data_IF_987510366034
#
_entry.id   IF_987510366034
#
_cell.length_a   1.000
_cell.length_b   1.000
_cell.length_c   1.000
_cell.angle_alpha   90.00
_cell.angle_beta   90.00
_cell.angle_gamma   90.00
#
_symmetry.space_group_name_H-M   'P 1'
#
loop_
_entity.id
_entity.type
_entity.pdbx_description
1 polymer ?
#
# COMPACT_ATOMS: atom_id res chain seq x y z
N UNK A 1 -7.62 11.21 -21.41
CA UNK A 1 -7.43 10.28 -20.21
C UNK A 1 -6.00 10.53 -20.07
N UNK A 2 -4.88 11.79 -20.29
CA UNK A 2 -3.63 11.26 -19.70
C UNK A 2 -3.59 12.38 -19.05
N UNK A 3 -4.26 13.79 -18.90
CA UNK A 3 -4.32 15.03 -18.20
C UNK A 3 -4.28 14.94 -16.84
N UNK A 4 -5.44 13.44 -16.01
CA UNK A 4 -5.20 13.24 -14.58
C UNK A 4 -4.32 13.01 -13.87
N UNK A 5 -3.37 12.22 -14.45
CA UNK A 5 -2.31 11.21 -13.26
C UNK A 5 -1.17 12.22 -13.12
N UNK A 6 -1.03 13.29 -13.96
CA UNK A 6 0.02 14.18 -14.35
C UNK A 6 -0.10 14.81 -12.73
N UNK A 7 -1.49 15.56 -12.33
CA UNK A 7 -1.44 16.63 -11.53
C UNK A 7 -1.53 16.22 -9.54
N UNK A 8 -1.76 14.82 -9.87
CA UNK A 8 -2.00 14.10 -8.74
C UNK A 8 -0.47 13.57 -8.26
N UNK A 9 0.60 13.11 -9.27
CA UNK A 9 2.18 13.40 -9.14
C UNK A 9 2.44 14.24 -8.33
N UNK A 10 2.36 15.50 -9.39
CA UNK A 10 2.66 16.81 -8.81
C UNK A 10 2.15 17.56 -7.21
N UNK A 11 0.92 17.31 -6.58
CA UNK A 11 0.03 17.36 -5.18
C UNK A 11 1.00 16.42 -4.01
N UNK A 12 1.29 15.26 -4.46
CA UNK A 12 2.00 13.96 -3.72
C UNK A 12 3.31 14.32 -3.36
N UNK A 13 4.04 15.10 -3.98
CA UNK A 13 5.73 15.57 -4.12
C UNK A 13 5.68 16.76 -3.16
N UNK A 14 4.73 17.77 -3.05
CA UNK A 14 4.31 18.93 -1.88
C UNK A 14 4.01 18.30 -0.53
N UNK A 15 4.13 17.56 -0.27
CA UNK A 15 3.37 16.76 0.69
C UNK A 15 4.64 15.33 1.94
N UNK A 16 5.64 15.23 1.13
CA UNK A 16 6.59 14.63 1.49
C UNK A 16 7.55 15.38 2.18
N UNK A 17 7.57 16.27 2.90
CA UNK A 17 8.33 16.85 3.96
C UNK A 17 9.95 16.14 4.52
N UNK A 18 10.80 16.41 4.47
CA UNK A 18 12.10 15.56 4.49
C UNK A 18 12.06 13.86 5.28
N UNK A 19 12.41 13.59 4.13
CA UNK A 19 13.33 12.33 4.24
C UNK A 19 14.55 12.78 3.23
N UNK A 20 15.80 12.51 3.10
CA UNK A 20 17.46 12.42 2.98
C UNK A 20 17.16 13.17 1.20
N UNK A 21 17.59 14.40 0.87
CA UNK A 21 18.18 14.89 -0.41
C UNK A 21 19.27 13.88 -0.72
N UNK A 22 18.95 13.32 -2.14
CA UNK A 22 19.98 12.88 -3.25
C UNK A 22 21.35 13.84 -3.10
N UNK A 23 22.25 13.52 -2.91
CA UNK A 23 24.21 13.99 -2.95
C UNK A 23 24.35 14.02 -4.03
N UNK A 24 24.20 15.38 -5.55
CA UNK A 24 24.71 15.12 -6.28
C UNK A 24 25.98 15.29 -6.13
N UNK A 25 26.78 14.26 -6.74
CA UNK A 25 28.33 13.81 -7.03
C UNK A 25 28.73 14.79 -8.22
N UNK A 26 29.23 15.78 -7.74
CA UNK A 26 29.47 16.84 -9.27
C UNK A 26 31.50 16.01 -9.77
N UNK A 27 30.98 15.52 -10.48
CA UNK A 27 32.98 15.40 -10.92
C UNK A 27 33.62 16.59 -11.32
N UNK A 28 34.30 16.51 -10.74
CA UNK A 28 35.63 17.70 -10.98
C UNK A 28 37.05 16.57 -11.72
N UNK A 29 37.24 16.96 -12.77
CA UNK A 29 38.08 16.63 -13.55
C UNK A 29 39.45 17.82 -13.47
N UNK A 30 39.34 18.34 -12.02
CA UNK A 30 40.90 18.67 -11.48
C UNK A 30 40.55 18.10 -10.11
N UNK A 31 41.93 17.43 -9.68
CA UNK A 31 41.68 16.63 -8.48
C UNK A 31 42.27 17.46 -7.22
N UNK A 32 41.18 18.35 -7.21
CA UNK A 32 41.25 19.46 -5.88
C UNK A 32 40.01 18.89 -4.68
N UNK A 33 39.71 18.66 -3.62
CA UNK A 33 38.70 18.34 -3.29
C UNK A 33 38.00 19.37 -2.52
N UNK A 34 36.36 18.86 -2.30
CA UNK A 34 35.41 19.87 -1.99
C UNK A 34 34.56 21.03 -2.70
N UNK A 35 34.51 20.38 -3.56
CA UNK A 35 32.93 21.25 -4.44
C UNK A 35 31.68 21.10 -3.62
N UNK A 36 30.93 21.61 -3.32
CA UNK A 36 29.49 21.44 -3.02
C UNK A 36 28.13 21.94 -3.27
N UNK A 37 27.39 21.79 -3.65
CA UNK A 37 26.28 21.97 -4.25
C UNK A 37 24.88 21.59 -3.40
N UNK A 38 24.45 23.28 -2.95
CA UNK A 38 22.93 22.49 -2.22
C UNK A 38 22.04 23.27 -3.03
N UNK A 39 20.99 22.80 -3.37
CA UNK A 39 19.87 22.75 -3.90
C UNK A 39 18.59 23.51 -2.72
N UNK A 40 18.40 24.09 -2.90
CA UNK A 40 17.16 24.86 -2.21
C UNK A 40 15.86 24.54 -2.69
N UNK A 41 15.37 23.32 -1.87
CA UNK A 41 13.82 23.29 -2.53
C UNK A 41 13.66 23.45 -4.06
N UNK A 42 13.28 22.62 -5.59
CA UNK A 42 12.81 22.61 -6.47
C UNK A 42 11.39 22.98 -6.34
N UNK A 43 10.79 23.70 -6.86
CA UNK A 43 9.44 23.49 -7.44
C UNK A 43 8.90 23.33 -8.41
N UNK A 44 8.51 22.01 -8.80
CA UNK A 44 8.06 21.74 -9.73
C UNK A 44 6.56 22.16 -10.23
N UNK A 45 6.83 23.24 -11.48
CA UNK A 45 5.57 23.38 -12.15
C UNK A 45 5.24 22.67 -13.64
N UNK A 46 3.80 21.93 -13.47
CA UNK A 46 3.67 21.56 -14.58
C UNK A 46 3.09 22.13 -15.84
N UNK A 47 2.84 22.08 -17.13
CA UNK A 47 2.09 22.98 -17.89
C UNK A 47 2.10 22.13 -19.08
N UNK A 48 0.96 21.93 -20.05
CA UNK A 48 0.67 21.19 -20.84
C UNK A 48 0.04 22.24 -21.99
N UNK A 49 0.26 21.40 -22.85
CA UNK A 49 0.12 21.90 -24.33
C UNK A 49 -0.36 21.03 -24.98
N UNK A 50 -1.20 21.02 -26.02
CA UNK A 50 -0.83 19.80 -26.87
C UNK A 50 -0.61 19.37 -27.88
N UNK A 51 1.17 19.26 -27.72
CA UNK A 51 2.11 18.58 -28.27
C UNK A 51 2.91 18.10 -27.36
N UNK A 52 3.09 16.66 -27.75
CA UNK A 52 3.77 15.84 -26.55
C UNK A 52 5.41 16.04 -25.98
N UNK A 53 5.47 17.72 -25.65
CA UNK A 53 6.33 17.92 -24.84
C UNK A 53 6.17 18.06 -23.43
N UNK A 54 6.61 17.70 -22.52
CA UNK A 54 6.67 17.95 -20.96
C UNK A 54 7.91 19.05 -20.52
N UNK A 55 7.49 20.37 -20.53
CA UNK A 55 8.62 21.33 -20.21
C UNK A 55 8.90 20.96 -18.40
N UNK A 56 9.56 21.29 -17.88
CA UNK A 56 10.13 21.05 -16.47
C UNK A 56 10.84 22.81 -16.14
N UNK A 57 10.06 23.26 -15.66
CA UNK A 57 11.07 24.69 -14.88
C UNK A 57 11.51 24.39 -14.11
N UNK A 58 12.78 24.67 -13.24
CA UNK A 58 13.09 25.15 -11.97
C UNK A 58 13.12 26.71 -11.96
N UNK A 59 12.55 26.92 -10.51
CA UNK A 59 12.01 28.11 -10.68
C UNK A 59 12.88 28.90 -9.62
N UNK A 60 13.89 28.06 -8.60
CA UNK A 60 14.74 28.76 -8.14
C UNK A 60 16.53 28.74 -7.99
N UNK A 61 16.83 29.69 -7.65
CA UNK A 61 18.50 29.34 -7.96
C UNK A 61 19.37 28.49 -7.40
N UNK A 62 20.49 27.74 -8.03
CA UNK A 62 21.57 26.59 -7.84
C UNK A 62 22.51 27.43 -7.20
N UNK A 63 22.86 27.42 -6.16
CA UNK A 63 24.26 28.21 -5.47
C UNK A 63 25.23 26.95 -5.28
N UNK A 64 26.43 27.53 -5.73
CA UNK A 64 27.43 27.04 -5.97
C UNK A 64 28.85 27.77 -5.08
N UNK A 65 29.16 26.73 -4.40
CA UNK A 65 29.99 27.31 -3.37
C UNK A 65 31.98 26.34 -3.55
N UNK A 66 32.83 27.28 -3.81
CA UNK A 66 33.81 26.87 -4.03
C UNK A 66 34.34 25.61 -5.34
N UNK A 67 33.53 26.37 -6.09
CA UNK A 67 33.69 26.09 -7.69
C UNK A 67 34.42 26.99 -8.38
N UNK A 68 35.57 26.61 -8.92
CA UNK A 68 36.20 27.57 -10.17
C UNK A 68 35.19 27.54 -11.77
N UNK A 69 35.39 28.87 -11.64
CA UNK A 69 34.09 29.52 -13.11
C UNK A 69 34.38 28.68 -14.05
N UNK A 70 35.04 28.08 -14.56
CA UNK A 70 35.49 27.54 -15.60
C UNK A 70 35.28 25.94 -15.85
N UNK A 71 34.65 25.10 -14.58
CA UNK A 71 34.30 24.23 -14.99
C UNK A 71 33.07 23.39 -14.28
N UNK A 72 31.86 24.12 -14.45
CA UNK A 72 30.78 23.58 -14.23
C UNK A 72 29.74 23.09 -15.38
N UNK A 73 29.77 21.93 -15.78
CA UNK A 73 29.12 21.16 -16.66
C UNK A 73 27.75 20.48 -16.16
N UNK A 74 26.49 21.24 -16.59
CA UNK A 74 25.36 20.30 -16.59
C UNK A 74 25.09 19.94 -17.36
N UNK A 75 24.84 18.37 -17.31
CA UNK A 75 24.63 17.41 -18.55
C UNK A 75 23.55 17.41 -18.40
N UNK A 76 22.89 17.84 -19.80
CA UNK A 76 21.15 18.69 -20.46
C UNK A 76 21.48 19.65 -21.63
N UNK A 77 21.35 19.61 -22.98
CA UNK A 77 21.83 20.05 -24.12
C UNK A 77 21.90 21.41 -24.06
N UNK A 78 22.11 22.35 -23.58
CA UNK A 78 22.74 23.76 -23.82
C UNK A 78 23.97 23.87 -22.72
N UNK A 79 25.46 24.18 -23.23
CA UNK A 79 26.39 24.73 -22.67
C UNK A 79 25.95 26.31 -22.25
N UNK A 80 26.22 26.36 -21.23
CA UNK A 80 26.45 28.40 -20.71
C UNK A 80 27.58 28.20 -20.20
N UNK A 81 28.47 29.45 -20.51
CA UNK A 81 29.42 30.18 -20.14
C UNK A 81 29.63 31.39 -19.24
N UNK A 82 30.00 31.03 -18.20
CA UNK A 82 29.51 32.24 -16.56
C UNK A 82 30.83 33.47 -17.08
N UNK A 83 30.67 34.39 -17.35
CA UNK A 83 31.36 35.65 -17.22
C UNK A 83 31.20 36.42 -15.81
N UNK A 84 32.80 35.91 -15.41
CA UNK A 84 32.83 36.92 -13.86
C UNK A 84 31.81 36.81 -12.81
N UNK A 85 32.93 36.40 -11.44
CA UNK A 85 32.30 35.98 -10.15
C UNK A 85 32.26 37.57 -9.65
N UNK A 86 30.85 37.66 -9.06
CA UNK A 86 30.52 38.50 -7.77
C UNK A 86 29.23 37.70 -7.26
N UNK A 87 28.72 37.42 -6.77
CA UNK A 87 27.42 36.35 -6.31
C UNK A 87 26.60 37.07 -6.86
N UNK A 88 25.73 36.52 -7.80
CA UNK A 88 24.52 36.66 -8.70
C UNK A 88 23.92 35.85 -9.03
N UNK A 89 22.51 35.52 -8.78
CA UNK A 89 22.10 34.39 -9.05
C UNK A 89 21.80 34.12 -10.48
N UNK A 90 21.81 32.83 -10.54
CA UNK A 90 21.77 32.68 -11.85
C UNK A 90 20.49 31.52 -12.08
N UNK A 91 19.56 32.18 -12.98
CA UNK A 91 18.31 31.90 -13.35
C UNK A 91 18.41 30.84 -14.56
N UNK A 92 18.97 29.60 -14.22
CA UNK A 92 18.63 28.68 -15.39
C UNK A 92 17.64 27.75 -15.64
N UNK A 93 17.32 28.53 -17.01
CA UNK A 93 15.55 28.06 -17.26
C UNK A 93 15.90 27.00 -18.33
N UNK A 94 16.32 25.35 -18.08
CA UNK A 94 16.63 24.51 -19.10
C UNK A 94 14.92 23.22 -19.07
N UNK A 95 14.93 23.85 -20.47
CA UNK A 95 13.82 22.65 -20.64
C UNK A 95 14.37 21.32 -21.24
N UNK A 96 13.92 20.38 -20.40
CA UNK A 96 14.48 19.24 -20.34
C UNK A 96 13.12 17.94 -21.47
N UNK A 97 13.28 18.17 -22.69
CA UNK A 97 12.79 17.05 -23.48
C UNK A 97 13.37 15.73 -22.91
N UNK A 98 12.13 15.02 -22.76
CA UNK A 98 12.38 13.66 -22.27
C UNK A 98 12.39 12.75 -23.61
N UNK A 99 13.93 12.33 -23.62
CA UNK A 99 14.22 10.78 -24.94
C UNK A 99 13.14 10.50 -24.68
N UNK A 100 12.99 9.52 -25.31
CA UNK A 100 12.10 8.26 -25.35
C UNK A 100 11.84 6.75 -24.17
N UNK A 101 10.84 6.56 -23.51
CA UNK A 101 10.48 5.79 -22.48
C UNK A 101 11.57 4.77 -22.59
N UNK A 102 12.73 4.31 -23.43
CA UNK A 102 13.38 2.94 -23.62
C UNK A 102 15.04 3.94 -23.24
N UNK A 103 15.47 4.93 -23.05
CA UNK A 103 16.52 4.99 -22.91
C UNK A 103 17.05 5.98 -21.53
N UNK A 104 16.18 5.50 -20.37
CA UNK A 104 16.40 5.99 -19.22
C UNK A 104 17.40 5.11 -18.43
N UNK A 105 18.30 5.11 -17.89
CA UNK A 105 19.22 4.61 -17.08
C UNK A 105 18.56 3.99 -16.23
N UNK A 106 18.41 2.21 -15.79
CA UNK A 106 17.75 1.87 -14.54
C UNK A 106 18.17 2.21 -13.11
N UNK A 107 19.73 2.98 -12.98
CA UNK A 107 20.29 2.75 -11.78
C UNK A 107 20.17 4.46 -11.19
N UNK A 108 19.20 5.50 -11.04
CA UNK A 108 19.17 6.74 -10.54
C UNK A 108 18.06 7.03 -9.99
N UNK A 109 16.67 6.07 -9.89
CA UNK A 109 15.44 6.19 -9.21
C UNK A 109 15.87 5.41 -8.11
N UNK A 110 16.11 5.72 -6.56
CA UNK A 110 15.63 4.55 -5.53
C UNK A 110 14.48 3.96 -6.06
N UNK A 111 14.46 2.66 -6.33
CA UNK A 111 12.68 2.32 -7.04
C UNK A 111 11.91 2.50 -5.66
N UNK A 112 11.09 3.15 -5.15
CA UNK A 112 10.37 3.12 -4.32
C UNK A 112 9.56 2.33 -5.13
N UNK A 113 9.43 0.69 -4.78
CA UNK A 113 9.01 -0.25 -5.31
C UNK A 113 7.52 -0.32 -5.30
N UNK A 114 6.96 0.55 -6.68
CA UNK A 114 5.39 0.75 -6.84
C UNK A 114 4.76 -0.99 -6.65
N UNK A 115 4.63 -1.42 -5.50
CA UNK A 115 3.47 -2.52 -4.87
C UNK A 115 2.61 -2.76 -5.88
N UNK A 116 3.09 -3.28 -6.99
CA UNK A 116 1.78 -3.97 -8.16
C UNK A 116 0.76 -4.52 -8.28
N UNK A 117 -0.38 -3.90 -8.48
CA UNK A 117 -1.96 -4.97 -8.46
C UNK A 117 -1.74 -6.02 -8.92
N UNK A 118 -2.25 -6.92 -7.80
CA UNK A 118 -2.36 -8.73 -8.08
C UNK A 118 -3.41 -9.20 -8.96
N UNK A 119 -2.52 -10.28 -9.71
CA UNK A 119 -3.43 -10.28 -10.86
C UNK A 119 -4.27 -11.80 -10.47
N UNK A 120 -4.84 -12.18 -11.47
CA UNK A 120 -6.49 -13.37 -11.53
C UNK A 120 -5.44 -14.30 -10.61
N UNK A 121 -4.08 -14.63 -11.14
CA UNK A 121 -3.69 -15.72 -10.46
C UNK A 121 -3.47 -15.81 -9.16
N UNK A 122 -2.89 -15.17 -8.83
CA UNK A 122 -3.02 -14.42 -7.43
C UNK A 122 -4.24 -15.41 -6.49
N UNK A 123 -5.40 -14.99 -6.99
CA UNK A 123 -6.30 -15.23 -6.40
C UNK A 123 -6.86 -16.78 -6.52
N UNK A 124 -6.39 -17.12 -7.47
CA UNK A 124 -6.67 -18.63 -8.47
C UNK A 124 -6.37 -19.76 -7.96
N UNK A 125 -6.18 -19.97 -6.44
CA UNK A 125 -5.48 -20.43 -5.24
C UNK A 125 -6.54 -21.20 -4.04
N UNK A 126 -6.06 -22.98 -3.71
CA UNK A 126 -6.87 -23.28 -2.88
C UNK A 126 -7.04 -21.64 -2.19
N UNK A 127 -8.20 -22.33 -0.62
CA UNK A 127 -8.63 -21.06 -0.12
C UNK A 127 -7.51 -20.38 0.96
N UNK A 128 -7.40 -21.72 1.62
CA UNK A 128 -6.31 -22.10 2.74
C UNK A 128 -4.36 -21.00 2.39
N UNK A 129 -4.30 -21.56 1.12
CA UNK A 129 -3.37 -20.97 0.32
C UNK A 129 -3.34 -19.25 0.36
N UNK A 130 -4.72 -19.12 -0.69
CA UNK A 130 -5.00 -17.98 -0.29
C UNK A 130 -4.92 -16.88 0.82
N UNK A 131 -5.76 -17.51 1.97
CA UNK A 131 -5.50 -16.69 3.50
C UNK A 131 -4.53 -16.04 3.74
N UNK A 132 -3.28 -17.06 3.12
CA UNK A 132 -1.84 -17.18 4.04
C UNK A 132 -0.91 -15.84 3.05
N UNK A 133 -1.25 -16.40 1.56
CA UNK A 133 -0.80 -14.89 0.66
C UNK A 133 -1.62 -13.68 0.49
N UNK A 134 -2.24 -13.65 1.22
CA UNK A 134 -3.04 -12.18 1.74
C UNK A 134 -2.21 -11.43 2.32
N UNK A 135 -1.69 -12.61 3.66
CA UNK A 135 -1.14 -11.71 4.74
C UNK A 135 0.30 -10.98 4.45
N UNK A 136 0.65 -9.75 4.70
CA UNK A 136 1.51 -8.63 4.10
C UNK A 136 1.04 -7.64 3.04
N UNK A 137 0.24 -8.23 1.99
CA UNK A 137 -0.26 -7.85 0.91
C UNK A 137 -1.31 -6.45 1.38
N UNK A 138 -1.20 -5.47 0.34
CA UNK A 138 -1.67 -4.26 1.06
C UNK A 138 -3.29 -4.21 0.26
N UNK A 139 -4.27 -4.21 0.89
CA UNK A 139 -5.77 -3.66 0.37
C UNK A 139 -5.96 -2.39 0.13
N UNK A 140 -6.60 -1.79 -0.92
CA UNK A 140 -6.30 -0.54 -1.13
C UNK A 140 -8.07 -0.07 -1.79
N UNK A 141 -7.91 1.23 -1.01
CA UNK A 141 -9.44 2.10 -1.82
C UNK A 141 -8.61 3.20 -2.13
N UNK A 142 -9.54 3.57 -2.99
CA UNK A 142 -10.24 5.44 -3.97
C UNK A 142 -11.23 5.83 -3.38
N UNK A 143 -11.36 7.29 -2.22
CA UNK A 143 -12.64 6.97 -1.53
C UNK A 143 -12.37 9.26 -2.10
N UNK A 144 -12.91 8.95 -2.56
CA UNK A 144 -13.47 10.26 -3.36
C UNK A 144 -12.08 11.34 -4.20
N UNK A 145 -11.63 10.60 -5.00
CA UNK A 145 -10.12 10.81 -5.17
C UNK A 145 -8.90 10.58 -4.40
N UNK A 146 -8.75 10.19 -2.79
CA UNK A 146 -7.70 10.22 -1.83
C UNK A 146 -7.82 8.62 -2.05
N UNK A 147 -6.76 8.06 -2.47
CA UNK A 147 -6.05 6.65 -1.84
C UNK A 147 -5.82 6.69 -0.57
N UNK A 148 -6.34 5.57 0.36
CA UNK A 148 -5.57 5.18 1.24
C UNK A 148 -5.47 3.39 1.09
N UNK A 149 -4.47 3.04 2.21
CA UNK A 149 -3.99 1.77 2.13
C UNK A 149 -4.24 1.42 3.04
N UNK A 150 -3.80 -0.03 3.30
CA UNK A 150 -3.84 -0.81 4.87
C UNK A 150 -3.58 -2.07 4.25
N UNK A 151 -2.22 -2.79 5.01
CA UNK A 151 -1.95 -3.66 5.07
C UNK A 151 -2.63 -5.01 5.46
N UNK A 152 -2.86 -6.12 5.05
CA UNK A 152 -3.65 -7.24 5.86
C UNK A 152 -2.75 -7.77 6.60
N UNK A 153 -3.10 -8.21 7.87
CA UNK A 153 -2.72 -9.04 8.86
C UNK A 153 -3.09 -10.26 9.79
N UNK A 154 -4.36 -10.05 9.37
CA UNK A 154 -5.34 -11.34 9.99
C UNK A 154 -6.06 -11.43 8.92
N UNK A 155 -6.76 -13.31 8.47
CA UNK A 155 -7.42 -13.57 7.31
C UNK A 155 -8.27 -15.27 8.18
N UNK A 156 -9.11 -15.50 7.71
CA UNK A 156 -9.80 -16.51 7.66
C UNK A 156 -10.20 -17.13 6.86
N UNK A 157 -10.02 -18.47 6.29
CA UNK A 157 -10.31 -19.16 5.18
C UNK A 157 -11.75 -19.77 5.37
N UNK A 158 -12.85 -19.54 4.49
CA UNK A 158 -14.07 -20.45 4.31
C UNK A 158 -14.33 -21.66 3.15
N UNK A 159 -14.47 -22.98 3.77
CA UNK A 159 -14.11 -23.85 2.51
C UNK A 159 -15.35 -24.79 1.19
N UNK A 160 -16.26 -23.64 1.22
CA UNK A 160 -17.03 -23.96 0.73
C UNK A 160 -17.94 -25.09 1.44
N UNK A 161 -19.07 -25.40 0.70
CA UNK A 161 -19.85 -26.70 0.80
C UNK A 161 -19.48 -27.55 1.85
N UNK A 162 -18.23 -27.95 2.33
CA UNK A 162 -17.65 -29.04 3.44
C UNK A 162 -17.73 -28.17 4.83
N UNK A 163 -17.74 -26.73 5.00
CA UNK A 163 -17.77 -26.01 5.98
C UNK A 163 -18.30 -25.30 6.50
N UNK A 164 -19.25 -25.89 7.69
CA UNK A 164 -20.16 -25.65 8.50
C UNK A 164 -20.01 -24.44 8.99
N UNK A 165 -18.98 -23.18 9.07
CA UNK A 165 -19.14 -22.21 9.57
C UNK A 165 -18.75 -20.91 8.55
N UNK A 166 -19.27 -21.53 7.08
CA UNK A 166 -19.34 -20.83 5.55
C UNK A 166 -20.81 -20.69 5.77
N UNK A 167 -21.06 -19.03 4.96
CA UNK A 167 -22.14 -19.09 4.70
C UNK A 167 -22.68 -19.87 3.15
N UNK A 168 -21.70 -20.51 2.55
CA UNK A 168 -21.87 -21.61 1.29
C UNK A 168 -21.67 -22.79 1.62
N UNK A 169 -21.95 -23.36 3.29
CA UNK A 169 -22.50 -24.73 3.77
C UNK A 169 -23.40 -25.58 3.16
N UNK A 170 -24.86 -24.63 2.91
CA UNK A 170 -25.96 -24.78 2.59
C UNK A 170 -26.40 -24.33 0.71
N UNK A 171 -25.08 -24.37 0.04
CA UNK A 171 -25.13 -24.05 -1.07
C UNK A 171 -24.85 -22.51 -1.41
N UNK A 172 -25.46 -22.20 -2.55
CA UNK A 172 -25.70 -20.27 -3.31
C UNK A 172 -27.01 -19.63 -2.59
N UNK A 173 -26.83 -18.89 -2.16
CA UNK A 173 -27.95 -17.82 -2.31
C UNK A 173 -27.59 -16.36 -2.96
N UNK A 174 -28.77 -15.90 -3.26
CA UNK A 174 -28.56 -14.32 -3.73
C UNK A 174 -27.69 -13.20 -2.68
N UNK A 175 -27.53 -13.67 -1.30
CA UNK A 175 -26.87 -12.98 -0.35
C UNK A 175 -25.75 -13.72 -0.87
N UNK A 176 -24.82 -14.69 -0.76
CA UNK A 176 -23.38 -15.53 -0.88
C UNK A 176 -22.81 -15.60 -1.81
N UNK A 177 -23.60 -15.61 -3.46
CA UNK A 177 -23.13 -15.24 -5.09
C UNK A 177 -21.93 -15.00 -4.86
N UNK A 178 -21.19 -13.86 -4.61
CA UNK A 178 -19.97 -13.42 -4.90
C UNK A 178 -18.98 -14.47 -4.09
N UNK A 179 -19.35 -15.11 -3.27
CA UNK A 179 -18.21 -16.31 -3.08
C UNK A 179 -18.61 -17.72 -4.13
N UNK A 180 -19.38 -17.72 -4.81
CA UNK A 180 -19.58 -18.73 -6.47
C UNK A 180 -19.27 -18.21 -7.73
N UNK A 181 -18.71 -16.81 -7.45
CA UNK A 181 -18.13 -15.67 -8.63
C UNK A 181 -16.60 -16.26 -8.65
N UNK A 182 -15.91 -15.78 -9.65
CA UNK A 182 -14.60 -16.12 -10.57
C UNK A 182 -13.55 -15.95 -9.19
N UNK A 183 -12.64 -16.30 -8.60
CA UNK A 183 -11.86 -16.07 -7.40
C UNK A 183 -10.83 -14.01 -8.23
N UNK A 184 -11.00 -13.72 -6.56
CA UNK A 184 -10.71 -12.47 -6.67
C UNK A 184 -11.88 -11.30 -6.75
N UNK A 185 -13.36 -11.89 -6.73
CA UNK A 185 -14.38 -11.35 -6.30
C UNK A 185 -14.30 -10.84 -4.96
N UNK A 186 -14.79 -9.67 -4.51
CA UNK A 186 -15.14 -9.24 -3.12
C UNK A 186 -16.64 -9.37 -2.94
N UNK A 187 -16.38 -10.46 -1.74
CA UNK A 187 -17.75 -10.67 -0.90
C UNK A 187 -18.53 -10.29 0.21
N UNK A 188 -19.25 -8.96 0.01
CA UNK A 188 -19.37 -7.99 1.27
C UNK A 188 -20.82 -8.16 1.84
N UNK A 189 -20.98 -8.35 3.18
CA UNK A 189 -22.35 -8.78 3.87
C UNK A 189 -22.35 -7.94 4.44
N UNK A 190 -23.51 -7.46 5.42
CA UNK A 190 -24.20 -6.62 6.56
C UNK A 190 -24.21 -8.33 7.57
N UNK A 191 -23.24 -7.90 8.59
CA UNK A 191 -23.69 -8.39 9.63
C UNK A 191 -24.13 -7.50 11.16
N UNK A 192 -24.86 -8.15 11.92
CA UNK A 192 -25.67 -6.95 12.88
C UNK A 192 -26.53 -5.44 12.57
N UNK A 193 -27.15 -5.64 11.53
CA UNK A 193 -27.89 -4.93 10.85
C UNK A 193 -27.13 -3.40 10.16
N UNK A 194 -25.48 -3.12 11.22
CA UNK A 194 -25.09 -1.76 10.89
C UNK A 194 -23.38 -2.37 10.47
N UNK A 195 -23.24 -3.00 10.64
CA UNK A 195 -21.68 -3.71 10.06
C UNK A 195 -21.32 -4.55 8.72
N UNK A 196 -20.00 -4.13 7.97
CA UNK A 196 -19.75 -4.99 6.69
C UNK A 196 -18.99 -6.17 7.44
N UNK A 197 -17.99 -7.08 6.34
CA UNK A 197 -17.64 -7.95 6.38
C UNK A 197 -17.03 -7.83 5.06
N UNK A 198 -16.27 -7.92 4.74
CA UNK A 198 -15.33 -8.11 3.03
C UNK A 198 -14.63 -9.52 2.82
N UNK A 199 -14.88 -10.72 1.87
CA UNK A 199 -14.38 -11.11 1.52
C UNK A 199 -13.89 -11.50 0.48
N UNK A 200 -12.84 -12.51 0.15
CA UNK A 200 -12.35 -12.66 -1.50
C UNK A 200 -12.76 -14.27 -1.92
N UNK A 201 -13.72 -14.18 -3.23
CA UNK A 201 -13.70 -15.44 -3.50
C UNK A 201 -12.43 -15.95 -3.94
N UNK A 202 -11.88 -17.15 -3.83
CA UNK A 202 -10.95 -18.58 -4.12
C UNK A 202 -11.32 -18.91 -5.07
N UNK A 203 -10.10 -20.18 -4.79
CA UNK A 203 -10.69 -21.59 -6.25
C UNK A 203 -11.24 -22.00 -5.45
N UNK A 204 -12.09 -22.87 -5.97
CA UNK A 204 -13.19 -23.63 -5.40
C UNK A 204 -14.91 -23.02 -4.91
N UNK A 205 -16.23 -23.88 -5.21
CA UNK A 205 -17.41 -23.14 -5.07
C UNK A 205 -17.77 -22.62 -3.53
N UNK A 206 -17.79 -21.84 -3.71
CA UNK A 206 -18.16 -21.07 -2.12
C UNK A 206 -17.37 -20.67 -1.09
N UNK A 207 -16.25 -21.11 -1.55
CA UNK A 207 -15.11 -20.83 -1.19
C UNK A 207 -14.41 -19.27 -0.88
N UNK A 208 -14.40 -18.64 0.06
CA UNK A 208 -13.45 -17.05 0.27
C UNK A 208 -13.16 -16.99 1.73
N UNK A 209 -12.06 -16.23 1.67
CA UNK A 209 -11.06 -15.42 2.29
C UNK A 209 -11.52 -14.10 3.23
N UNK A 210 -11.98 -14.44 4.59
CA UNK A 210 -12.26 -13.12 5.28
C UNK A 210 -10.81 -12.28 5.80
N UNK A 211 -11.18 -10.97 5.45
CA UNK A 211 -9.87 -10.18 5.77
C UNK A 211 -10.85 -9.62 6.97
N UNK A 212 -9.80 -10.09 8.53
CA UNK A 212 -10.44 -9.85 9.89
C UNK A 212 -9.38 -8.69 9.93
N UNK A 213 -8.29 -8.78 9.96
CA UNK A 213 -7.68 -6.88 10.29
C UNK A 213 -6.65 -6.56 9.47
N UNK A 214 -6.19 -4.94 9.43
CA UNK A 214 -5.38 -4.53 8.71
C UNK A 214 -4.77 -3.80 9.74
N UNK A 215 -3.59 -3.41 9.26
CA UNK A 215 -2.31 -2.18 9.69
C UNK A 215 -2.29 -1.26 8.67
N UNK A 216 -3.12 0.13 9.03
CA UNK A 216 -2.74 1.21 8.13
C UNK A 216 -1.25 1.19 7.87
N UNK A 217 -1.54 1.93 6.85
CA UNK A 217 0.07 2.62 5.66
C UNK A 217 0.01 3.38 5.14
N UNK A 218 -1.32 4.03 4.10
CA UNK A 218 -1.33 4.81 3.71
C UNK A 218 -2.65 5.55 3.76
N UNK A 219 -2.69 6.82 4.04
CA UNK A 219 -3.58 7.54 4.86
C UNK A 219 -4.63 7.42 5.76
N UNK A 220 -4.06 7.36 6.63
CA UNK A 220 -4.66 7.32 8.04
C UNK A 220 -5.35 8.50 8.64
N UNK A 221 -5.06 9.73 8.74
CA UNK A 221 -6.23 10.39 8.76
C UNK A 221 -7.54 10.21 8.33
N UNK A 222 -7.26 9.70 6.64
CA UNK A 222 -8.67 9.54 6.26
C UNK A 222 -9.86 8.71 6.92
N UNK A 223 -8.78 7.67 6.81
CA UNK A 223 -9.35 5.99 7.72
C UNK A 223 -9.69 6.88 9.46
N UNK A 224 -8.83 7.72 9.63
CA UNK A 224 -9.38 8.21 11.16
C UNK A 224 -11.14 8.90 10.91
N UNK A 225 -10.67 9.78 10.24
CA UNK A 225 -12.09 10.43 9.96
C UNK A 225 -13.48 9.72 9.51
N UNK A 226 -13.15 8.50 8.62
CA UNK A 226 -14.33 7.85 8.39
C UNK A 226 -14.51 7.16 9.76
N UNK A 227 -13.54 6.44 10.26
CA UNK A 227 -14.36 6.32 11.70
C UNK A 227 -14.75 7.25 12.38
N UNK A 228 -14.49 8.06 12.87
CA UNK A 228 -14.30 9.22 13.40
C UNK A 228 -15.86 9.55 13.25
N UNK A 229 -16.84 9.99 12.14
CA UNK A 229 -18.02 10.43 11.91
C UNK A 229 -18.76 9.38 12.39
N UNK A 230 -18.61 8.86 12.86
CA UNK A 230 -20.03 7.65 13.22
C UNK A 230 -19.88 7.29 14.83
N UNK A 231 -18.81 7.92 15.49
CA UNK A 231 -18.35 7.69 17.10
C UNK A 231 -19.13 8.79 17.62
N UNK A 232 -20.06 8.58 18.55
CA UNK A 232 -20.69 9.97 19.51
C UNK A 232 -19.54 10.17 20.79
N UNK A 233 -18.74 9.53 20.85
CA UNK A 233 -18.02 9.06 22.02
C UNK A 233 -16.17 9.95 22.00
N UNK A 234 -16.49 11.43 22.58
CA UNK A 234 -15.26 12.12 22.56
C UNK A 234 -13.36 11.27 22.74
N UNK A 235 -13.40 10.11 22.68
CA UNK A 235 -12.38 9.09 23.39
C UNK A 235 -11.64 9.46 21.59
N UNK A 236 -10.24 10.15 21.60
CA UNK A 236 -9.24 9.60 20.79
C UNK A 236 -8.95 8.11 20.22
N UNK A 237 -9.66 7.91 19.03
CA UNK A 237 -9.29 6.51 18.60
C UNK A 237 -7.59 6.36 18.32
N UNK A 238 -6.82 5.46 18.71
CA UNK A 238 -5.88 5.14 18.50
C UNK A 238 -5.58 4.33 17.17
N UNK A 239 -4.11 4.68 15.82
CA UNK A 239 -3.74 3.82 15.42
C UNK A 239 -4.24 2.33 15.18
N UNK A 240 -3.85 1.49 16.09
CA UNK A 240 -3.97 0.29 16.34
C UNK A 240 -5.62 -0.04 16.10
N UNK A 241 -6.73 0.71 16.69
CA UNK A 241 -8.19 0.81 16.45
C UNK A 241 -8.87 0.76 15.66
N UNK A 242 -7.98 1.20 13.99
CA UNK A 242 -8.58 1.46 12.90
C UNK A 242 -8.63 0.32 12.25
N UNK A 243 -7.98 -1.06 12.23
CA UNK A 243 -8.14 -2.10 11.49
C UNK A 243 -8.19 -3.41 12.27
N UNK A 244 -8.65 -3.50 13.39
CA UNK A 244 -8.30 -4.45 14.38
C UNK A 244 -9.34 -5.28 14.10
N UNK A 245 -10.18 -5.39 13.22
CA UNK A 245 -11.87 -6.06 13.09
C UNK A 245 -12.69 -6.13 12.44
N UNK A 246 -13.20 -7.18 11.58
CA UNK A 246 -13.62 -7.15 10.48
C UNK A 246 -14.57 -6.32 9.78
N UNK A 247 -15.30 -5.93 10.95
CA UNK A 247 -16.04 -4.18 10.74
C UNK A 247 -15.19 -3.02 10.74
N UNK A 248 -14.41 -3.04 11.43
CA UNK A 248 -13.63 -2.08 12.15
C UNK A 248 -12.69 -1.16 10.72
N UNK A 249 -12.36 -2.48 9.84
CA UNK A 249 -11.00 -1.92 8.86
C UNK A 249 -12.54 -1.81 7.37
N UNK A 250 -13.81 -2.69 7.75
CA UNK A 250 -14.50 -2.18 6.24
C UNK A 250 -15.08 -0.38 6.66
N UNK A 251 -15.07 -0.19 7.86
CA UNK A 251 -15.48 1.58 8.32
C UNK A 251 -14.28 2.49 7.68
N UNK A 252 -12.72 1.85 8.68
CA UNK A 252 -12.10 2.36 7.74
C UNK A 252 -11.27 2.69 6.39
N UNK A 253 -11.87 1.82 5.55
CA UNK A 253 -11.95 2.08 4.03
C UNK A 253 -12.80 2.29 3.48
N UNK A 254 -13.95 2.45 4.03
CA UNK A 254 -15.37 3.16 3.49
C UNK A 254 -16.11 1.98 2.50
N UNK A 255 -15.79 0.65 3.06
CA UNK A 255 -16.23 -0.88 2.09
C UNK A 255 -17.86 -0.42 2.75
N UNK A 256 -18.48 -0.36 2.08
CA UNK A 256 -20.26 -1.01 1.94
C UNK A 256 -20.42 -1.96 0.91
N UNK A 257 -21.44 -3.38 1.46
CA UNK A 257 -22.04 -3.79 0.81
C UNK A 257 -22.94 -3.18 -0.58
N UNK A 258 -23.09 -2.12 -0.47
CA UNK A 258 -23.67 -1.17 -1.68
C UNK A 258 -22.99 -0.79 -2.63
N UNK A 259 -21.27 -0.47 -2.02
CA UNK A 259 -20.20 0.09 -3.13
C UNK A 259 -19.28 -1.25 -3.47
N UNK A 260 -18.98 -2.43 -2.88
CA UNK A 260 -17.97 -3.53 -3.16
C UNK A 260 -18.62 -4.79 -3.11
N UNK A 261 -19.31 -5.04 -2.66
CA UNK A 261 -20.07 -6.71 -3.25
C UNK A 261 -19.99 -6.95 -4.93
N UNK A 262 -20.05 -7.62 -5.32
CA UNK A 262 -19.49 -8.34 -6.71
C UNK A 262 -18.57 -7.70 -7.38
N UNK A 263 -17.66 -6.72 -6.47
CA UNK A 263 -16.44 -5.95 -7.74
C UNK A 263 -15.53 -6.67 -7.69
N UNK A 264 -15.05 -7.00 -8.89
CA UNK A 264 -13.69 -7.71 -9.08
C UNK A 264 -12.01 -6.81 -8.70
N UNK A 265 -11.47 -7.77 -7.59
CA UNK A 265 -10.01 -6.70 -7.17
C UNK A 265 -8.92 -6.91 -8.61
N UNK A 266 -8.98 -7.49 -9.14
CA UNK A 266 -8.12 -7.36 -10.45
C UNK A 266 -8.54 -6.17 -11.52
N UNK A 267 -9.64 -6.13 -11.77
CA UNK A 267 -9.88 -4.67 -12.55
C UNK A 267 -10.38 -3.75 -12.01
N UNK A 268 -11.57 -3.42 -10.88
CA UNK A 268 -11.84 -2.59 -10.33
C UNK A 268 -10.83 -1.30 -10.08
N UNK A 269 -11.39 -0.06 -10.28
CA UNK A 269 -10.64 1.28 -10.13
C UNK A 269 -10.52 1.54 -8.81
N UNK A 270 -11.66 1.35 -7.70
CA UNK A 270 -11.94 1.92 -6.89
C UNK A 270 -11.41 0.99 -5.76
N UNK A 271 -11.09 -0.33 -5.89
CA UNK A 271 -10.73 -1.29 -4.60
C UNK A 271 -10.19 -2.60 -5.09
N UNK A 272 -8.82 -2.68 -5.10
CA UNK A 272 -7.96 -3.93 -4.97
C UNK A 272 -6.73 -4.78 -4.14
N UNK A 273 -5.75 -5.26 -4.37
CA UNK A 273 -4.94 -5.70 -3.65
C UNK A 273 -3.96 -5.33 -4.35
N UNK A 274 -2.49 -5.30 -3.61
CA UNK A 274 -1.33 -4.92 -4.44
C UNK A 274 -0.40 -5.61 -3.88
N UNK A 275 0.80 -5.77 -4.26
CA UNK A 275 1.89 -6.71 -4.09
C UNK A 275 2.78 -5.90 -2.65
N UNK A 276 3.05 -6.74 -1.76
CA UNK A 276 4.00 -5.89 -0.71
C UNK A 276 4.69 -7.25 0.05
N UNK A 277 5.75 -6.89 0.68
CA UNK A 277 6.30 -7.99 1.23
C UNK A 277 6.22 -9.31 2.07
N UNK A 278 5.88 -10.42 1.59
CA UNK A 278 5.05 -11.86 2.10
C UNK A 278 5.60 -11.69 3.49
N UNK A 279 5.19 -12.45 4.09
CA UNK A 279 5.04 -12.74 5.76
C UNK A 279 5.58 -14.45 5.83
N UNK A 280 6.81 -14.31 6.02
CA UNK A 280 7.71 -15.46 6.51
C UNK A 280 6.75 -16.63 7.00
N UNK A 281 6.45 -17.92 6.37
CA UNK A 281 5.30 -18.53 6.81
C UNK A 281 5.87 -19.04 8.36
N UNK A 282 7.04 -18.75 8.98
CA UNK A 282 7.79 -19.10 10.46
C UNK A 282 6.99 -17.59 11.73
N UNK A 283 6.28 -16.48 10.58
CA UNK A 283 5.74 -15.66 11.66
C UNK A 283 4.28 -15.88 11.71
N UNK A 284 3.82 -16.78 10.50
CA UNK A 284 2.61 -16.96 10.73
C UNK A 284 1.61 -17.81 11.40
N UNK A 285 1.06 -17.33 12.59
CA UNK A 285 -0.15 -17.67 13.45
C UNK A 285 -1.30 -18.62 13.14
N UNK A 286 -1.41 -20.18 12.89
CA UNK A 286 -2.41 -20.55 12.69
C UNK A 286 -3.44 -21.46 13.64
N UNK A 287 -4.89 -20.72 13.83
CA UNK A 287 -5.75 -20.78 14.83
C UNK A 287 -6.83 -21.02 14.41
N UNK A 288 -7.74 -21.51 15.38
CA UNK A 288 -8.63 -21.46 15.39
C UNK A 288 -10.16 -20.19 15.28
N UNK A 289 -10.99 -19.48 13.82
CA UNK A 289 -11.62 -18.91 14.03
C UNK A 289 -12.12 -18.42 15.11
N UNK A 290 -12.78 -17.05 14.93
CA UNK A 290 -13.73 -16.27 15.67
C UNK A 290 -14.87 -16.35 15.45
N UNK A 291 -15.80 -16.50 16.60
CA UNK A 291 -17.16 -16.20 16.94
C UNK A 291 -17.74 -17.30 15.45
N UNK A 292 -17.62 -18.61 15.89
CA UNK A 292 -18.22 -19.76 15.22
C UNK A 292 -18.60 -20.54 15.70
N UNK A 293 -18.56 -20.83 17.10
CA UNK A 293 -19.24 -21.63 17.91
C UNK A 293 -20.81 -22.56 17.84
N UNK A 294 -21.01 -21.78 16.42
CA UNK A 294 -22.48 -22.41 16.03
C UNK A 294 -21.98 -23.70 14.82
N UNK A 295 -20.30 -23.79 14.63
CA UNK A 295 -20.10 -24.64 13.48
C UNK A 295 -19.60 -26.12 13.86
N UNK A 296 -19.92 -26.52 15.04
CA UNK A 296 -19.73 -27.22 15.71
C UNK A 296 -18.25 -28.15 15.56
N UNK A 297 -17.65 -28.92 14.70
CA UNK A 297 -16.36 -29.57 14.98
C UNK A 297 -15.19 -28.72 13.55
N UNK A 298 -16.16 -27.30 12.99
CA UNK A 298 -15.37 -26.29 12.23
C UNK A 298 -14.87 -25.47 13.56
N UNK A 299 -15.29 -25.56 14.59
CA UNK A 299 -15.07 -24.30 15.30
C UNK A 299 -13.25 -24.71 15.88
N UNK A 300 -13.21 -25.83 16.08
CA UNK A 300 -11.76 -25.99 16.76
C UNK A 300 -10.47 -25.83 15.40
N UNK A 301 -11.05 -25.98 14.25
CA UNK A 301 -10.22 -26.20 12.79
C UNK A 301 -9.21 -24.74 12.74
N UNK A 302 -8.43 -24.83 12.32
CA UNK A 302 -6.99 -24.33 11.97
C UNK A 302 -7.26 -23.40 11.01
N UNK A 303 -8.41 -22.75 10.57
CA UNK A 303 -8.47 -22.06 9.67
C UNK A 303 -8.29 -20.17 9.54
N UNK A 304 -7.76 -19.86 10.51
CA UNK A 304 -7.09 -18.33 10.87
C UNK A 304 -5.78 -18.44 10.84
N UNK A 305 -5.50 -17.24 10.45
CA UNK A 305 -3.98 -16.92 9.66
C UNK A 305 -3.79 -15.47 10.69
N UNK A 306 -2.55 -15.17 11.37
CA UNK A 306 -2.37 -14.15 11.29
C UNK A 306 -0.81 -13.67 11.69
N UNK A 307 -0.79 -12.23 11.52
CA UNK A 307 1.06 -12.13 11.88
C UNK A 307 1.25 -11.95 13.22
N UNK A 308 2.94 -13.08 13.25
CA UNK A 308 3.08 -12.60 14.92
C UNK A 308 3.37 -11.68 15.58
N UNK A 309 2.92 -11.06 16.75
CA UNK A 309 3.13 -9.93 17.42
C UNK A 309 2.36 -9.09 17.12
N UNK A 310 2.29 -8.97 16.32
CA UNK A 310 1.11 -7.07 15.46
C UNK A 310 0.74 -6.92 15.87
N UNK A 311 0.61 -5.56 16.44
CA UNK A 311 -0.01 -4.75 17.45
C UNK A 311 -2.03 -4.67 16.84
N UNK A 312 -2.10 -5.02 15.63
CA UNK A 312 -3.48 -4.60 14.69
C UNK A 312 -3.87 -5.99 14.30
N UNK A 313 -3.32 -7.13 15.06
CA UNK A 313 -4.75 -8.42 15.23
C UNK A 313 -5.60 -8.18 15.90
N UNK A 314 -6.95 -8.68 15.50
CA UNK A 314 -7.87 -8.36 16.47
C UNK A 314 -7.93 -9.20 17.14
N UNK A 315 -7.60 -10.46 17.40
CA UNK A 315 -7.67 -11.23 18.81
C UNK A 315 -6.17 -12.11 18.49
N UNK A 316 -5.47 -11.91 19.44
CA UNK A 316 -4.17 -12.56 19.93
C UNK A 316 -4.40 -13.99 20.56
N UNK A 317 -4.19 -15.56 19.78
CA UNK A 317 -4.37 -16.38 20.75
C UNK A 317 -2.65 -16.49 21.35
N UNK A 318 -2.30 -16.48 22.49
CA UNK A 318 -1.35 -16.53 23.20
C UNK A 318 -0.77 -17.88 23.21
N UNK A 319 -1.81 -19.16 23.11
CA UNK A 319 -1.47 -20.29 23.20
C UNK A 319 -0.64 -20.69 21.94
N UNK A 320 -1.28 -20.75 20.76
CA UNK A 320 -1.32 -20.47 19.32
C UNK A 320 0.73 -19.54 19.28
N UNK A 321 0.27 -19.18 19.37
CA UNK A 321 1.61 -17.84 19.50
C UNK A 321 2.92 -18.88 20.35
N UNK A 322 2.58 -19.15 21.50
CA UNK A 322 3.63 -20.20 22.13
C UNK A 322 4.20 -21.75 21.74
N UNK A 323 3.31 -21.84 20.83
CA UNK A 323 3.29 -22.96 20.00
C UNK A 323 4.35 -23.17 18.90
N UNK A 324 4.35 -21.86 18.29
CA UNK A 324 5.40 -21.62 17.37
C UNK A 324 6.75 -20.77 17.65
N UNK A 325 6.80 -20.70 18.55
CA UNK A 325 8.10 -20.27 19.27
C UNK A 325 9.02 -21.65 20.13
N UNK A 326 7.67 -22.51 20.22
CA UNK A 326 8.21 -23.92 20.45
C UNK A 326 8.75 -25.00 19.50
N UNK A 327 8.13 -24.54 18.09
CA UNK A 327 8.61 -25.16 16.86
C UNK A 327 9.81 -24.65 16.01
N UNK A 328 10.42 -23.96 16.65
CA UNK A 328 10.96 -23.32 15.85
C UNK A 328 12.42 -22.26 16.29
N UNK A 329 13.82 -22.85 16.89
CA UNK A 329 15.06 -22.21 16.94
C UNK A 329 14.96 -20.95 17.58
N UNK A 330 15.43 -20.75 18.71
CA UNK A 330 15.95 -19.92 20.23
C UNK A 330 15.83 -18.39 18.96
N UNK A 331 15.07 -17.20 19.84
CA UNK A 331 15.09 -16.11 19.64
C UNK A 331 16.71 -15.27 19.91
N UNK A 332 16.59 -15.14 19.20
CA UNK A 332 18.06 -13.93 19.48
C UNK A 332 18.07 -12.69 18.12
N UNK A 333 16.81 -11.77 18.49
CA UNK A 333 16.37 -10.74 17.52
C UNK A 333 15.06 -10.14 18.46
N UNK A 334 15.70 -10.20 19.93
CA UNK A 334 14.58 -9.89 20.49
C UNK A 334 15.67 -8.56 22.38
N UNK A 335 16.58 -8.13 21.64
CA UNK A 335 17.52 -7.08 22.93
C UNK A 335 17.36 -6.18 21.80
N UNK A 336 17.05 -4.74 22.24
CA UNK A 336 17.05 -3.54 21.56
C UNK A 336 15.72 -3.38 20.83
N UNK A 337 14.66 -2.73 21.44
CA UNK A 337 14.44 -1.39 21.28
C UNK A 337 13.02 -1.16 22.58
#
# INVERSE_FOLDING_TARGET
MAKRSVQDLSDRYKNEKHSALPKLRVADRSNQASCSATISTALLTSSCSEEDAFSLSVSKPITFQNCDSSSIILKGEKQFSIKETTSKEIAVTTSVELLHKNDIPKEILPQAKLSERLNRNFYSVPCQQLAMALLGKRIVRMVNGIRIAARIVETEAYLGAVDKAAHSYKGQTDRNKAMFMQPGTAYVYNIYGIYCCINISSQGEGAAVLIRSVEPVEGTEKMLELRGSKSSSKKTLKARDLGNGPSKLCQSLAITKASINQRDLVTDDCIWIEADEPIPEEQVVVTARINIGYAEEWTDKPLRYYVLHNAHVSVRDKKAEQGLASSGITSSYFENN
#
